data_IF_381858551334
#
_entry.id   IF_381858551334
#
_cell.length_a   1.000
_cell.length_b   1.000
_cell.length_c   1.000
_cell.angle_alpha   90.00
_cell.angle_beta   90.00
_cell.angle_gamma   90.00
#
_symmetry.space_group_name_H-M   'P 1'
#
loop_
_entity.id
_entity.type
_entity.pdbx_description
1 polymer ?
#
# COMPACT_ATOMS: atom_id res chain seq x y z
N UNK A 1 -21.13 -8.90 -35.77
CA UNK A 1 -20.83 -9.15 -37.68
C UNK A 1 -20.06 -9.84 -37.25
N UNK A 2 -19.88 -11.51 -37.55
CA UNK A 2 -19.22 -12.41 -37.20
C UNK A 2 -18.17 -11.98 -38.56
N UNK A 3 -17.09 -11.00 -38.65
CA UNK A 3 -16.12 -10.97 -39.44
C UNK A 3 -15.60 -12.57 -39.35
N UNK A 4 -15.02 -13.13 -40.79
CA UNK A 4 -14.48 -14.60 -41.18
C UNK A 4 -13.32 -14.27 -40.59
N UNK A 5 -12.84 -15.53 -39.83
CA UNK A 5 -11.45 -15.51 -39.31
C UNK A 5 -10.33 -15.71 -40.45
N UNK A 6 -9.12 -14.53 -40.14
CA UNK A 6 -8.30 -14.90 -41.28
C UNK A 6 -6.94 -15.43 -40.90
N UNK A 7 -6.52 -16.44 -41.78
CA UNK A 7 -5.79 -17.31 -41.63
C UNK A 7 -4.64 -17.53 -42.59
N UNK A 8 -3.53 -17.02 -41.66
CA UNK A 8 -1.92 -17.41 -43.32
C UNK A 8 -1.59 -19.28 -42.66
N UNK A 9 -1.71 -19.20 -44.10
CA UNK A 9 -1.44 -20.93 -44.34
C UNK A 9 0.48 -20.96 -44.52
N UNK A 10 1.18 -22.01 -43.37
CA UNK A 10 2.48 -21.78 -44.20
C UNK A 10 2.98 -23.61 -44.31
N UNK A 11 2.89 -23.86 -45.12
CA UNK A 11 3.27 -25.43 -45.77
C UNK A 11 4.25 -25.13 -46.58
N UNK A 12 5.09 -25.82 -46.71
CA UNK A 12 5.98 -26.55 -48.22
C UNK A 12 5.68 -27.05 -49.25
N UNK A 13 4.84 -27.92 -49.11
CA UNK A 13 4.22 -28.76 -49.73
C UNK A 13 3.04 -28.21 -50.76
N UNK A 14 3.21 -28.12 -52.09
CA UNK A 14 2.18 -26.72 -52.91
C UNK A 14 0.61 -27.77 -52.71
N UNK A 15 0.12 -29.00 -52.56
CA UNK A 15 -0.52 -29.97 -52.27
C UNK A 15 -1.41 -30.11 -51.31
N UNK A 16 -0.61 -30.03 -50.28
CA UNK A 16 -1.32 -29.97 -48.93
C UNK A 16 -1.35 -28.35 -48.74
N UNK A 17 -1.14 -27.19 -49.05
CA UNK A 17 -1.37 -25.74 -49.09
C UNK A 17 -2.85 -25.83 -49.43
N UNK A 18 -2.85 -26.37 -50.81
CA UNK A 18 -3.97 -25.99 -51.47
C UNK A 18 -4.96 -26.81 -51.10
N UNK A 19 -4.92 -27.72 -50.56
CA UNK A 19 -6.01 -28.68 -49.91
C UNK A 19 -6.18 -27.98 -48.24
N UNK A 20 -5.55 -27.24 -47.59
CA UNK A 20 -5.44 -26.64 -46.93
C UNK A 20 -6.64 -25.76 -46.62
N UNK A 21 -6.39 -24.77 -47.71
CA UNK A 21 -6.99 -23.29 -48.47
C UNK A 21 -8.35 -23.72 -48.30
N UNK A 22 -8.60 -24.50 -49.65
CA UNK A 22 -9.88 -25.27 -49.77
C UNK A 22 -10.85 -25.53 -48.18
N UNK A 23 -10.39 -26.32 -47.78
CA UNK A 23 -11.04 -26.63 -46.30
C UNK A 23 -11.03 -25.81 -45.39
N UNK A 24 -9.87 -24.52 -45.49
CA UNK A 24 -10.48 -23.46 -44.82
C UNK A 24 -11.52 -22.42 -45.16
N UNK A 25 -11.39 -21.90 -45.85
CA UNK A 25 -12.26 -21.54 -46.96
C UNK A 25 -14.33 -22.78 -47.00
N UNK A 26 -13.76 -23.60 -46.99
CA UNK A 26 -15.40 -24.60 -46.80
C UNK A 26 -16.03 -24.20 -45.29
N UNK A 27 -14.94 -24.59 -44.15
CA UNK A 27 -15.19 -24.01 -42.80
C UNK A 27 -15.46 -22.11 -42.31
N UNK A 28 -15.64 -21.77 -43.39
CA UNK A 28 -15.62 -20.27 -43.34
C UNK A 28 -14.52 -19.15 -42.90
N UNK A 29 -13.73 -19.72 -42.62
CA UNK A 29 -12.34 -18.42 -42.41
C UNK A 29 -12.02 -18.47 -43.90
N UNK A 30 -11.30 -17.22 -43.80
CA UNK A 30 -10.64 -16.32 -44.87
C UNK A 30 -9.11 -16.44 -44.61
N UNK A 31 -8.36 -17.11 -45.93
CA UNK A 31 -7.17 -17.63 -45.73
C UNK A 31 -6.19 -16.21 -46.75
N UNK A 32 -5.73 -15.61 -46.05
CA UNK A 32 -5.20 -13.99 -46.38
C UNK A 32 -3.96 -14.15 -47.03
N UNK A 33 -3.21 -15.63 -47.12
CA UNK A 33 -1.81 -15.92 -47.76
C UNK A 33 -1.50 -17.05 -47.54
N UNK A 34 -0.30 -17.51 -48.45
CA UNK A 34 0.12 -18.92 -48.48
C UNK A 34 2.19 -18.47 -48.74
N UNK A 35 2.73 -19.34 -47.61
CA UNK A 35 3.51 -19.11 -47.61
C UNK A 35 4.53 -21.27 -47.49
N UNK A 36 5.24 -20.78 -48.73
CA UNK A 36 5.95 -22.33 -48.50
C UNK A 36 7.86 -22.24 -47.68
N UNK A 37 7.87 -20.67 -46.71
CA UNK A 37 8.49 -21.00 -45.86
C UNK A 37 8.56 -19.90 -44.87
N UNK A 38 10.08 -20.00 -43.61
CA UNK A 38 9.58 -18.91 -43.25
C UNK A 38 9.66 -17.32 -42.93
N UNK A 39 10.79 -16.67 -44.05
CA UNK A 39 10.82 -15.26 -44.61
C UNK A 39 9.67 -14.81 -45.31
N UNK A 40 8.91 -15.78 -46.33
CA UNK A 40 7.78 -15.58 -47.26
C UNK A 40 6.40 -15.38 -45.87
N UNK A 41 6.94 -16.06 -44.87
CA UNK A 41 5.44 -16.57 -44.06
C UNK A 41 5.56 -15.34 -42.78
N UNK A 42 6.86 -14.90 -42.49
CA UNK A 42 7.09 -13.28 -41.56
C UNK A 42 6.53 -12.36 -42.58
N UNK A 43 7.18 -11.94 -44.20
CA UNK A 43 6.51 -10.91 -44.87
C UNK A 43 5.11 -10.62 -44.30
N UNK A 44 4.17 -12.28 -44.97
CA UNK A 44 3.09 -12.06 -45.43
C UNK A 44 2.48 -11.84 -43.91
N UNK A 45 2.60 -12.09 -42.53
CA UNK A 45 2.28 -12.25 -41.25
C UNK A 45 2.32 -10.32 -41.03
N UNK A 46 3.54 -9.89 -41.50
CA UNK A 46 3.28 -8.55 -41.28
C UNK A 46 2.58 -7.96 -42.13
N UNK A 47 2.47 -8.46 -43.62
CA UNK A 47 1.79 -7.63 -44.30
C UNK A 47 0.10 -7.40 -44.17
N UNK A 48 -0.36 -8.55 -43.38
CA UNK A 48 -2.20 -9.16 -43.22
C UNK A 48 -2.26 -9.24 -41.86
N UNK A 49 -1.63 -9.48 -41.09
CA UNK A 49 -1.89 -9.57 -39.16
C UNK A 49 -3.03 -10.21 -39.67
N UNK A 50 -2.88 -12.01 -39.70
CA UNK A 50 -3.92 -12.77 -39.49
C UNK A 50 -4.03 -13.26 -37.89
N UNK A 51 -5.36 -13.48 -37.95
CA UNK A 51 -6.09 -13.79 -36.07
C UNK A 51 -5.63 -15.23 -36.20
N UNK A 52 -4.96 -15.75 -37.11
CA UNK A 52 -4.40 -16.80 -36.93
C UNK A 52 -3.08 -17.55 -37.79
N UNK A 53 -2.21 -18.05 -37.42
CA UNK A 53 -1.41 -18.88 -38.40
C UNK A 53 -1.38 -20.65 -38.65
N UNK A 54 -1.60 -21.37 -39.12
CA UNK A 54 -1.02 -22.54 -39.51
C UNK A 54 0.22 -22.60 -39.36
N UNK A 55 1.25 -23.18 -39.05
CA UNK A 55 2.35 -23.40 -39.19
C UNK A 55 3.34 -25.09 -39.36
N UNK A 56 3.38 -25.45 -40.75
CA UNK A 56 4.57 -26.08 -40.33
C UNK A 56 6.13 -26.10 -39.72
N UNK A 57 5.98 -27.46 -39.06
CA UNK A 57 7.04 -27.01 -37.88
C UNK A 57 8.21 -27.54 -39.06
N UNK A 58 8.25 -27.75 -39.84
CA UNK A 58 9.61 -28.66 -41.02
C UNK A 58 9.01 -27.89 -42.37
N UNK A 59 9.81 -26.30 -42.55
CA UNK A 59 9.72 -25.61 -43.59
C UNK A 59 11.12 -25.73 -44.55
N UNK A 60 10.82 -26.11 -45.81
CA UNK A 60 12.03 -25.68 -46.37
C UNK A 60 13.01 -24.56 -46.54
N UNK A 61 14.05 -24.05 -46.23
CA UNK A 61 14.83 -23.23 -46.37
C UNK A 61 15.75 -22.56 -45.12
N UNK A 62 15.66 -21.37 -44.72
CA UNK A 62 17.05 -21.24 -43.71
C UNK A 62 16.46 -21.22 -42.39
N UNK A 63 15.43 -20.61 -42.20
CA UNK A 63 14.50 -20.58 -41.20
C UNK A 63 13.06 -21.82 -41.13
N UNK A 64 13.20 -22.60 -39.92
CA UNK A 64 11.96 -23.82 -39.45
C UNK A 64 10.91 -22.77 -39.47
N UNK A 65 9.40 -23.77 -38.94
CA UNK A 65 8.57 -23.26 -38.65
C UNK A 65 8.58 -22.77 -37.27
N UNK A 66 9.22 -23.25 -36.41
CA UNK A 66 9.43 -22.68 -34.97
C UNK A 66 9.77 -21.42 -34.68
N UNK A 67 11.19 -21.31 -35.42
CA UNK A 67 11.74 -19.85 -35.88
C UNK A 67 10.77 -19.02 -36.06
N UNK A 68 10.33 -19.22 -36.99
CA UNK A 68 9.10 -18.08 -37.76
C UNK A 68 8.04 -17.70 -36.84
N UNK A 69 7.33 -18.68 -36.13
CA UNK A 69 5.96 -18.73 -34.66
C UNK A 69 6.43 -17.80 -33.62
N UNK A 70 7.75 -17.89 -33.78
CA UNK A 70 8.95 -17.08 -32.21
C UNK A 70 8.85 -15.70 -32.41
N UNK A 71 9.37 -15.42 -34.06
CA UNK A 71 9.35 -13.88 -34.62
C UNK A 71 7.84 -13.69 -34.84
N UNK A 72 6.78 -14.42 -34.82
CA UNK A 72 5.35 -13.87 -35.25
C UNK A 72 5.28 -13.61 -33.80
N UNK A 73 5.52 -13.61 -32.98
CA UNK A 73 4.87 -13.87 -31.55
C UNK A 73 5.51 -12.77 -31.09
N UNK A 74 6.57 -13.02 -31.05
CA UNK A 74 7.34 -11.79 -30.20
C UNK A 74 6.90 -10.26 -31.16
N UNK A 75 7.21 -10.03 -32.19
CA UNK A 75 6.83 -8.74 -33.10
C UNK A 75 4.97 -8.54 -33.13
N UNK A 76 3.99 -9.50 -33.01
CA UNK A 76 2.81 -9.02 -33.54
C UNK A 76 2.10 -9.71 -32.68
N UNK A 77 2.60 -11.00 -31.69
CA UNK A 77 1.78 -11.42 -30.78
C UNK A 77 0.16 -12.20 -31.48
N UNK A 78 0.66 -12.56 -32.61
CA UNK A 78 -0.18 -13.62 -33.55
C UNK A 78 -0.19 -14.98 -32.96
N UNK A 79 -1.41 -15.85 -33.15
CA UNK A 79 -1.85 -16.84 -32.77
C UNK A 79 -1.21 -17.99 -33.50
N UNK A 80 -0.37 -19.07 -33.26
CA UNK A 80 0.08 -20.16 -34.21
C UNK A 80 -0.52 -21.24 -33.98
N UNK A 81 -0.92 -22.39 -34.68
CA UNK A 81 -1.14 -23.62 -34.60
C UNK A 81 -0.11 -24.41 -35.20
N UNK A 82 0.92 -25.57 -35.02
CA UNK A 82 1.19 -26.33 -35.65
C UNK A 82 0.87 -27.39 -36.07
N UNK A 83 1.09 -27.13 -37.63
CA UNK A 83 0.96 -28.71 -38.24
C UNK A 83 1.88 -29.63 -38.51
N UNK A 84 2.05 -31.16 -37.72
CA UNK A 84 2.93 -31.69 -37.96
C UNK A 84 2.76 -33.45 -38.36
N UNK A 85 3.44 -34.00 -38.89
CA UNK A 85 3.20 -35.46 -39.27
C UNK A 85 3.39 -36.47 -38.29
N UNK A 86 4.29 -36.23 -37.35
CA UNK A 86 4.34 -37.30 -36.26
C UNK A 86 4.94 -36.45 -34.91
N UNK A 87 4.55 -36.95 -33.77
CA UNK A 87 5.58 -36.19 -32.62
C UNK A 87 6.34 -36.94 -32.29
N UNK A 88 7.92 -36.18 -32.86
CA UNK A 88 9.36 -36.30 -32.41
C UNK A 88 9.22 -35.36 -30.97
N UNK A 89 8.97 -36.54 -30.24
CA UNK A 89 9.06 -35.67 -28.13
C UNK A 89 10.22 -34.29 -28.86
N UNK A 90 11.44 -34.23 -29.50
CA UNK A 90 12.40 -33.47 -29.55
C UNK A 90 11.96 -32.19 -30.05
N UNK A 91 11.15 -32.48 -31.11
CA UNK A 91 10.46 -31.13 -31.94
C UNK A 91 8.96 -30.54 -30.99
N UNK A 92 8.50 -31.56 -30.22
CA UNK A 92 7.49 -31.00 -29.33
C UNK A 92 7.96 -30.17 -28.91
N UNK A 93 8.68 -30.86 -27.66
CA UNK A 93 9.83 -29.97 -26.79
C UNK A 93 9.90 -28.28 -27.35
N UNK A 94 10.86 -28.47 -28.53
CA UNK A 94 11.35 -26.82 -29.10
C UNK A 94 10.26 -26.33 -29.38
N UNK A 95 8.76 -26.55 -29.71
CA UNK A 95 7.70 -25.82 -30.34
C UNK A 95 6.88 -25.49 -29.32
N UNK A 96 7.40 -25.76 -27.80
CA UNK A 96 6.38 -25.53 -26.57
C UNK A 96 6.79 -24.34 -25.84
N UNK A 97 8.49 -23.76 -26.48
CA UNK A 97 8.85 -22.85 -26.13
C UNK A 97 8.20 -21.66 -27.11
N UNK A 98 7.51 -21.94 -27.60
CA UNK A 98 6.83 -20.50 -28.19
C UNK A 98 5.48 -20.77 -28.04
N UNK A 99 4.99 -21.58 -26.90
CA UNK A 99 4.02 -21.57 -26.20
C UNK A 99 2.64 -21.26 -27.70
N UNK A 100 2.41 -22.73 -28.35
CA UNK A 100 1.44 -22.32 -29.60
C UNK A 100 -0.21 -22.43 -28.80
N UNK A 101 -0.80 -21.94 -29.46
CA UNK A 101 -2.08 -22.43 -29.51
C UNK A 101 -2.59 -23.67 -29.72
N UNK A 102 -2.43 -24.85 -29.97
CA UNK A 102 -2.39 -25.83 -30.73
C UNK A 102 -1.42 -26.65 -31.43
N UNK A 103 -1.60 -27.60 -31.89
CA UNK A 103 -1.28 -28.48 -32.92
C UNK A 103 -2.29 -29.53 -32.98
N UNK A 104 -2.12 -29.93 -34.48
CA UNK A 104 -2.96 -30.17 -35.70
C UNK A 104 -2.12 -32.15 -36.51
N UNK A 105 -1.90 -32.94 -36.18
CA UNK A 105 -1.73 -33.73 -36.95
C UNK A 105 -1.84 -34.05 -37.95
N UNK A 106 -1.09 -34.44 -39.14
CA UNK A 106 -1.23 -35.07 -40.59
C UNK A 106 -1.55 -36.59 -40.42
N UNK A 107 -2.27 -36.79 -41.38
CA UNK A 107 -3.13 -36.26 -42.21
C UNK A 107 -4.79 -35.95 -41.34
N UNK A 108 -4.93 -34.32 -41.46
CA UNK A 108 -6.08 -33.89 -40.74
C UNK A 108 -7.44 -34.42 -41.27
N UNK A 109 -8.26 -34.47 -40.06
CA UNK A 109 -9.81 -34.53 -40.65
C UNK A 109 -10.68 -32.45 -40.54
N UNK A 110 -11.44 -33.22 -41.14
CA UNK A 110 -11.94 -31.49 -40.99
C UNK A 110 -12.62 -30.95 -39.36
N UNK A 111 -13.21 -31.75 -38.96
CA UNK A 111 -13.86 -31.63 -37.40
C UNK A 111 -12.47 -30.97 -36.42
N UNK A 112 -11.26 -32.33 -36.61
CA UNK A 112 -10.27 -31.70 -36.04
C UNK A 112 -9.93 -30.28 -36.33
N UNK A 113 -9.30 -29.58 -37.24
CA UNK A 113 -9.17 -28.68 -38.03
C UNK A 113 -9.90 -27.67 -37.24
N UNK A 114 -11.15 -27.88 -37.75
CA UNK A 114 -12.31 -27.13 -37.16
C UNK A 114 -12.23 -26.48 -35.70
N UNK A 115 -11.88 -27.60 -35.15
CA UNK A 115 -12.32 -27.71 -33.32
C UNK A 115 -10.96 -27.38 -32.67
N UNK A 116 -9.63 -27.24 -33.44
CA UNK A 116 -8.37 -26.08 -32.67
C UNK A 116 -8.22 -25.02 -33.09
N UNK A 117 -8.98 -24.56 -34.19
CA UNK A 117 -8.96 -23.17 -35.12
C UNK A 117 -9.74 -22.64 -34.07
N UNK A 118 -11.19 -23.22 -33.96
CA UNK A 118 -11.78 -22.30 -32.68
C UNK A 118 -11.37 -22.12 -31.22
N UNK A 119 -10.92 -22.73 -31.27
CA UNK A 119 -10.36 -23.26 -29.54
C UNK A 119 -8.87 -21.82 -29.56
N UNK A 120 -8.24 -22.32 -30.82
CA UNK A 120 -6.76 -21.01 -30.89
C UNK A 120 -7.51 -19.29 -31.03
N UNK A 121 -8.32 -19.73 -31.81
CA UNK A 121 -9.08 -18.04 -31.76
C UNK A 121 -9.74 -17.98 -30.20
N UNK A 122 -10.52 -18.27 -29.69
CA UNK A 122 -11.38 -17.73 -28.51
C UNK A 122 -9.77 -17.89 -27.25
N UNK A 123 -8.57 -18.67 -27.38
CA UNK A 123 -7.59 -18.50 -26.51
C UNK A 123 -6.78 -17.14 -26.85
N UNK A 124 -6.80 -16.84 -27.64
CA UNK A 124 -5.90 -15.65 -28.29
C UNK A 124 -6.74 -14.57 -28.20
N UNK A 125 -8.24 -14.32 -28.62
CA UNK A 125 -8.86 -13.11 -28.32
C UNK A 125 -8.72 -13.01 -26.55
N UNK A 126 -8.86 -13.78 -25.80
CA UNK A 126 -9.20 -13.84 -24.52
C UNK A 126 -7.51 -13.55 -24.27
N UNK A 127 -6.43 -13.78 -24.59
CA UNK A 127 -5.41 -13.29 -23.80
C UNK A 127 -5.37 -11.80 -23.98
N UNK A 128 -5.63 -11.35 -25.50
CA UNK A 128 -5.44 -9.76 -25.96
C UNK A 128 -6.16 -9.37 -25.49
N UNK A 129 -7.50 -9.16 -24.54
CA UNK A 129 -8.66 -8.88 -23.51
C UNK A 129 -7.66 -8.83 -22.65
N UNK A 130 -7.42 -9.30 -21.90
CA UNK A 130 -6.47 -9.73 -20.83
C UNK A 130 -5.21 -8.64 -20.85
N UNK A 131 -4.63 -8.62 -21.50
CA UNK A 131 -3.95 -7.79 -22.26
C UNK A 131 -3.89 -6.30 -21.93
N UNK A 132 -5.37 -6.06 -22.92
CA UNK A 132 -5.44 -4.82 -23.28
C UNK A 132 -6.31 -4.23 -21.57
N UNK A 133 -7.14 -4.82 -20.83
CA UNK A 133 -7.61 -4.63 -19.68
C UNK A 133 -6.22 -4.10 -18.82
N UNK A 134 -4.95 -5.18 -18.71
CA UNK A 134 -3.95 -4.96 -17.93
C UNK A 134 -3.48 -3.35 -17.90
N UNK A 135 -2.89 -3.58 -19.22
CA UNK A 135 -2.70 -2.16 -19.64
C UNK A 135 -3.56 -0.98 -19.33
N UNK A 136 -4.84 -0.76 -19.60
CA UNK A 136 -5.51 0.22 -19.25
C UNK A 136 -5.91 0.61 -17.53
N UNK A 137 -5.59 -0.90 -17.06
CA UNK A 137 -5.58 -0.54 -15.38
C UNK A 137 -4.27 -0.17 -14.62
N UNK A 138 -2.74 -0.15 -15.28
CA UNK A 138 -1.71 0.18 -14.74
C UNK A 138 -1.93 1.98 -15.53
N UNK A 139 -2.70 1.83 -16.85
CA UNK A 139 -2.93 3.42 -16.64
C UNK A 139 -3.90 4.24 -15.64
N UNK A 140 -4.64 3.72 -15.47
CA UNK A 140 -5.43 4.38 -14.14
C UNK A 140 -5.04 4.19 -12.98
N UNK A 141 -4.36 3.13 -12.65
CA UNK A 141 -3.46 3.04 -11.18
C UNK A 141 -2.66 4.24 -11.26
N UNK A 142 -1.50 4.61 -12.29
CA UNK A 142 -0.89 5.66 -12.33
C UNK A 142 -1.49 6.69 -12.65
N UNK A 143 -2.72 7.41 -12.96
CA UNK A 143 -3.45 8.38 -12.59
C UNK A 143 -4.04 8.91 -11.51
N UNK A 144 -4.58 7.50 -10.90
CA UNK A 144 -4.70 8.15 -9.58
C UNK A 144 -4.05 7.89 -8.46
N UNK A 145 -2.97 7.38 -9.07
CA UNK A 145 -1.43 7.96 -7.79
C UNK A 145 -1.34 8.92 -7.72
N UNK A 146 -0.96 9.58 -8.91
CA UNK A 146 -0.63 11.14 -9.31
C UNK A 146 -1.99 11.83 -8.71
N UNK A 147 -2.83 11.99 -8.74
CA UNK A 147 -4.50 12.91 -8.92
C UNK A 147 -4.20 12.86 -7.07
N UNK A 148 -4.04 11.72 -6.30
CA UNK A 148 -3.96 11.35 -4.90
C UNK A 148 -2.55 11.97 -4.20
N UNK A 149 -1.59 12.03 -4.74
CA UNK A 149 -0.25 12.59 -4.43
C UNK A 149 -0.78 14.19 -4.45
N UNK A 150 -1.17 14.77 -5.31
CA UNK A 150 -1.09 16.20 -5.55
C UNK A 150 -1.90 16.60 -4.45
N UNK A 151 -3.71 15.50 -4.33
CA UNK A 151 -4.42 16.49 -3.39
C UNK A 151 -3.88 16.28 -1.95
N UNK A 152 -3.04 15.21 -1.65
CA UNK A 152 -2.20 15.26 -0.42
C UNK A 152 -1.19 16.17 -0.18
N UNK A 153 -0.68 16.73 -1.26
CA UNK A 153 0.36 17.94 -1.51
C UNK A 153 -0.83 19.09 -1.04
N UNK A 154 -1.58 19.74 -1.64
CA UNK A 154 -2.29 20.65 -1.42
C UNK A 154 -3.14 20.50 -0.04
N UNK A 155 -3.71 19.73 0.47
CA UNK A 155 -3.73 19.44 1.57
C UNK A 155 -3.25 19.68 2.78
N UNK A 156 -1.84 19.42 2.80
CA UNK A 156 -0.53 19.35 3.65
C UNK A 156 -0.22 21.14 3.17
N UNK A 157 0.23 21.69 2.36
CA UNK A 157 0.43 23.02 2.04
C UNK A 157 -0.75 23.96 2.99
N UNK A 158 -2.26 23.99 2.37
CA UNK A 158 -3.30 24.30 3.26
C UNK A 158 -3.14 24.07 4.69
N UNK A 159 -2.84 23.04 5.44
CA UNK A 159 -2.88 22.90 6.67
C UNK A 159 -1.27 23.49 7.24
N UNK A 160 -0.33 23.57 6.66
CA UNK A 160 0.76 24.03 7.10
C UNK A 160 0.72 25.56 7.51
N UNK A 161 0.28 26.32 6.06
CA UNK A 161 -0.56 27.74 6.12
C UNK A 161 -1.03 28.56 7.06
N UNK A 162 -2.58 27.69 6.87
CA UNK A 162 -3.44 28.09 8.20
C UNK A 162 -2.83 27.63 9.31
N UNK A 163 -2.56 26.55 9.67
CA UNK A 163 -1.60 26.80 10.97
C UNK A 163 -0.57 28.31 11.25
N UNK A 164 0.50 28.04 10.26
CA UNK A 164 1.41 29.48 10.45
C UNK A 164 0.21 30.67 11.13
N UNK A 165 -0.89 30.63 9.96
CA UNK A 165 -1.08 32.14 10.23
C UNK A 165 -1.87 32.49 11.56
N UNK A 166 -2.61 31.15 12.09
CA UNK A 166 -3.32 30.87 13.38
C UNK A 166 -2.21 30.86 14.67
N UNK A 167 -1.00 30.92 13.95
CA UNK A 167 0.43 31.20 15.80
C UNK A 167 0.19 32.36 15.86
N UNK A 168 0.56 33.21 14.83
CA UNK A 168 0.50 34.91 15.17
C UNK A 168 -0.25 35.77 16.18
N UNK A 169 -1.91 35.51 15.92
CA UNK A 169 -2.71 36.24 16.54
C UNK A 169 -2.69 35.15 18.11
N UNK A 170 -2.86 33.67 18.14
CA UNK A 170 -2.49 33.62 19.30
C UNK A 170 -1.24 33.79 20.36
N UNK A 171 -0.15 33.77 19.95
CA UNK A 171 1.15 34.77 20.26
C UNK A 171 0.93 35.70 20.79
N UNK A 172 -0.28 37.22 20.29
CA UNK A 172 -0.46 37.99 20.77
C UNK A 172 -1.41 37.98 21.57
N UNK A 173 -2.37 36.92 21.59
CA UNK A 173 -3.15 37.14 22.75
C UNK A 173 -2.58 36.50 24.40
N UNK A 174 -1.98 35.71 24.04
CA UNK A 174 -1.11 35.22 25.38
C UNK A 174 -0.43 36.38 25.84
N UNK A 175 0.37 36.83 24.78
CA UNK A 175 1.71 37.67 25.16
C UNK A 175 0.75 38.99 25.59
N UNK A 176 -0.05 39.70 25.24
CA UNK A 176 -1.03 41.09 25.79
C UNK A 176 -1.92 40.09 27.01
N UNK A 177 -2.57 39.31 27.30
CA UNK A 177 -2.85 39.20 28.53
C UNK A 177 -1.96 38.47 29.46
N UNK A 178 -1.02 38.29 28.99
CA UNK A 178 0.29 37.94 30.19
C UNK A 178 0.70 39.43 30.68
N UNK A 179 0.84 39.93 29.63
CA UNK A 179 1.51 41.68 29.89
C UNK A 179 0.28 42.18 31.14
N UNK A 180 -0.69 42.17 30.51
CA UNK A 180 -1.86 42.67 31.34
C UNK A 180 -1.78 42.28 33.03
N UNK A 181 -1.32 41.02 33.11
CA UNK A 181 -1.24 40.16 34.53
C UNK A 181 0.17 40.43 35.04
N UNK A 182 0.78 40.71 34.61
CA UNK A 182 2.24 41.43 35.37
C UNK A 182 2.39 42.72 35.37
N UNK A 183 2.01 43.72 34.49
CA UNK A 183 1.63 45.03 34.70
C UNK A 183 0.96 45.30 35.41
N UNK A 184 -0.76 45.05 35.73
CA UNK A 184 -2.03 45.35 36.35
C UNK A 184 -2.50 44.76 37.16
N UNK A 185 -1.20 43.32 37.50
CA UNK A 185 -1.93 42.44 38.41
C UNK A 185 -2.39 42.90 40.12
N UNK A 186 -1.58 43.55 40.42
CA UNK A 186 -2.18 44.32 41.70
C UNK A 186 -3.70 45.04 41.72
N UNK A 187 -3.93 45.60 40.38
CA UNK A 187 -5.11 46.83 40.31
C UNK A 187 -5.86 46.00 39.53
N UNK A 188 -6.04 44.89 39.39
CA UNK A 188 -7.24 43.26 38.90
C UNK A 188 -8.05 43.72 39.70
N UNK A 189 -9.19 43.29 39.41
CA UNK A 189 -10.23 42.74 40.72
C UNK A 189 -9.66 40.89 40.46
N UNK A 190 -10.50 40.29 41.40
CA UNK A 190 -10.64 38.61 40.88
C UNK A 190 -11.01 38.37 40.09
N UNK A 191 -11.87 39.00 39.00
CA UNK A 191 -12.59 38.61 38.12
C UNK A 191 -12.09 38.84 36.91
N UNK A 192 -11.50 40.17 36.91
CA UNK A 192 -10.43 40.37 35.71
C UNK A 192 -9.33 39.33 35.31
N UNK A 193 -8.94 38.72 36.85
CA UNK A 193 -7.34 38.27 36.76
C UNK A 193 -7.88 36.91 35.88
N UNK A 194 -9.36 36.16 36.79
CA UNK A 194 -9.67 35.07 35.97
C UNK A 194 -10.08 34.85 34.51
N UNK A 195 -10.36 35.76 34.27
CA UNK A 195 -10.80 36.11 32.56
C UNK A 195 -9.73 36.16 31.80
N UNK A 196 -8.46 36.68 32.38
CA UNK A 196 -7.25 36.82 31.62
C UNK A 196 -6.39 35.37 31.96
N UNK A 197 -6.75 35.08 32.56
CA UNK A 197 -5.76 33.38 32.67
C UNK A 197 -6.97 32.56 31.94
N UNK A 198 -7.88 32.95 32.27
CA UNK A 198 -8.74 31.78 30.70
C UNK A 198 -8.85 32.36 29.17
N UNK A 199 -8.43 33.30 28.82
CA UNK A 199 -8.38 33.84 27.64
C UNK A 199 -6.67 33.00 27.65
N UNK A 200 -5.63 33.13 28.35
CA UNK A 200 -4.09 32.61 27.98
C UNK A 200 -4.46 31.11 28.40
N UNK A 201 -4.81 30.05 28.78
CA UNK A 201 -4.97 28.95 28.69
C UNK A 201 -5.94 28.25 27.40
N UNK A 202 -6.69 29.34 27.23
CA UNK A 202 -7.34 29.19 25.42
C UNK A 202 -6.57 29.27 24.33
N UNK A 203 -5.57 30.11 24.42
CA UNK A 203 -4.95 30.52 23.73
C UNK A 203 -3.97 29.59 23.23
N UNK A 204 -3.09 29.22 24.40
CA UNK A 204 -2.28 27.97 24.98
C UNK A 204 -2.41 26.71 24.01
N UNK A 205 -3.73 26.43 24.56
CA UNK A 205 -4.48 24.96 23.95
C UNK A 205 -4.48 25.45 22.45
N UNK A 206 -5.24 26.24 22.04
CA UNK A 206 -5.18 26.50 20.44
C UNK A 206 -4.14 26.06 20.04
N UNK A 207 -2.58 27.21 20.85
CA UNK A 207 -1.02 26.60 19.92
C UNK A 207 -0.80 25.00 19.71
N UNK A 208 -1.03 24.53 20.84
CA UNK A 208 -0.63 22.75 21.28
C UNK A 208 -1.85 22.20 20.05
N UNK A 209 -2.73 22.67 19.98
CA UNK A 209 -3.46 22.07 18.77
C UNK A 209 -3.05 22.30 17.64
N UNK A 210 -2.93 23.53 17.14
CA UNK A 210 -2.09 23.81 16.26
C UNK A 210 -0.66 23.00 15.43
N UNK A 211 0.41 23.16 16.72
CA UNK A 211 1.46 22.13 16.44
C UNK A 211 1.30 20.84 16.38
N UNK A 212 0.43 20.13 17.02
CA UNK A 212 -0.23 19.10 17.08
C UNK A 212 -0.44 18.50 15.75
N UNK A 213 -1.72 19.31 15.00
CA UNK A 213 -1.67 19.26 12.88
C UNK A 213 -1.13 19.41 12.95
N UNK A 214 0.43 20.00 12.73
CA UNK A 214 1.59 20.15 11.41
C UNK A 214 2.26 19.06 12.07
N UNK A 215 2.60 18.59 13.09
CA UNK A 215 3.20 17.32 13.59
C UNK A 215 2.17 15.93 12.89
N UNK A 216 1.28 15.90 12.75
CA UNK A 216 0.73 14.94 11.82
C UNK A 216 1.06 14.91 10.58
N UNK A 217 0.89 16.39 9.71
CA UNK A 217 0.50 16.82 8.28
C UNK A 217 2.53 15.97 8.19
N UNK A 218 3.29 16.95 9.00
CA UNK A 218 5.37 16.68 8.48
C UNK A 218 5.33 15.19 8.84
N UNK A 219 4.69 14.31 9.53
CA UNK A 219 4.91 12.79 9.88
C UNK A 219 4.88 12.14 8.75
N UNK A 220 4.19 12.55 7.28
CA UNK A 220 4.08 12.07 6.38
C UNK A 220 5.22 12.45 5.00
N UNK A 221 6.07 13.47 5.16
CA UNK A 221 6.90 13.98 3.83
C UNK A 221 7.59 13.05 3.96
N UNK A 222 8.83 12.49 4.79
CA UNK A 222 10.19 12.29 5.26
C UNK A 222 10.35 10.89 4.79
N UNK A 223 11.24 10.99 3.70
CA UNK A 223 11.50 9.40 3.75
C UNK A 223 11.92 8.31 5.19
N UNK A 224 10.98 7.66 5.10
CA UNK A 224 11.36 6.87 6.20
C UNK A 224 12.84 5.81 6.21
N UNK A 225 13.88 6.26 7.38
CA UNK A 225 14.65 5.88 7.06
C UNK A 225 14.67 4.12 8.22
N UNK A 226 15.04 3.19 7.59
CA UNK A 226 14.88 1.82 8.65
C UNK A 226 16.22 1.25 8.87
N UNK A 227 16.15 1.43 10.41
CA UNK A 227 17.72 1.17 11.11
C UNK A 227 17.12 0.36 12.33
N UNK A 228 18.24 -0.36 12.42
CA UNK A 228 17.59 -1.28 13.84
C UNK A 228 17.75 -0.47 15.22
N UNK A 229 16.02 -0.30 15.76
CA UNK A 229 15.78 0.59 17.21
C UNK A 229 16.10 -0.54 18.19
N UNK A 230 16.80 0.07 18.83
CA UNK A 230 16.34 -0.87 20.89
C UNK A 230 14.57 0.18 20.86
N UNK A 231 13.96 -0.66 21.24
CA UNK A 231 12.35 0.24 22.37
C UNK A 231 12.69 -0.14 23.69
N UNK A 232 13.45 -0.74 23.92
CA UNK A 232 13.76 -0.97 25.22
C UNK A 232 14.78 0.11 25.71
N UNK A 233 15.71 0.55 24.95
CA UNK A 233 16.62 1.74 24.87
C UNK A 233 15.90 3.06 25.61
N UNK A 234 14.96 3.34 24.28
CA UNK A 234 14.15 4.20 24.03
C UNK A 234 12.71 4.75 25.18
N UNK A 235 12.06 3.36 25.31
CA UNK A 235 11.44 3.98 26.30
C UNK A 235 11.96 4.27 27.89
N UNK A 236 13.30 3.59 28.07
CA UNK A 236 13.94 3.80 29.51
C UNK A 236 14.77 5.39 29.59
N UNK A 237 14.64 5.82 28.27
CA UNK A 237 15.57 7.21 28.40
C UNK A 237 14.11 8.01 28.50
N UNK A 238 12.63 7.77 27.55
CA UNK A 238 12.10 8.66 27.92
C UNK A 238 11.16 8.77 29.25
N UNK A 239 11.43 7.51 29.84
CA UNK A 239 10.81 7.33 31.85
C UNK A 239 11.94 8.33 32.40
N UNK A 240 12.84 7.99 32.09
CA UNK A 240 13.76 8.76 32.87
C UNK A 240 13.31 10.53 32.36
N UNK A 241 13.04 11.26 31.81
CA UNK A 241 13.52 12.31 31.00
C UNK A 241 11.72 13.17 31.69
N UNK A 242 10.78 11.81 31.83
CA UNK A 242 9.55 12.06 32.79
C UNK A 242 9.87 12.54 34.16
N UNK A 243 10.75 11.64 34.82
CA UNK A 243 10.99 11.46 36.33
C UNK A 243 12.04 13.02 36.36
N UNK A 244 12.97 13.41 35.57
CA UNK A 244 12.95 14.67 35.61
C UNK A 244 12.67 15.77 35.33
N UNK A 245 11.59 15.46 35.08
CA UNK A 245 10.05 16.83 34.82
C UNK A 245 9.35 16.51 36.42
N UNK A 246 9.48 15.73 37.32
CA UNK A 246 8.34 15.62 38.18
C UNK A 246 9.38 14.42 39.00
N UNK A 247 10.60 15.09 39.91
CA UNK A 247 11.26 14.30 40.69
C UNK A 247 10.38 13.53 41.83
N UNK A 248 9.42 14.15 41.85
CA UNK A 248 8.77 13.81 43.56
C UNK A 248 7.89 12.76 43.26
N UNK A 249 7.41 12.40 41.83
CA UNK A 249 6.47 10.85 41.47
C UNK A 249 7.05 9.76 41.47
N UNK A 250 6.27 9.29 42.66
CA UNK A 250 7.25 7.63 42.56
C UNK A 250 5.70 6.66 41.27
N UNK A 251 6.51 5.67 40.30
CA UNK A 251 6.29 5.22 39.28
C UNK A 251 7.03 4.20 38.95
N UNK A 252 6.39 3.17 39.41
CA UNK A 252 7.20 1.93 38.91
C UNK A 252 7.06 1.65 37.72
N UNK A 253 8.33 1.62 37.09
CA UNK A 253 8.55 1.38 35.60
C UNK A 253 9.23 -0.56 35.36
N UNK A 254 7.92 -0.73 34.34
CA UNK A 254 8.39 -2.55 34.14
C UNK A 254 9.01 -2.02 32.65
N UNK A 255 9.86 -2.23 31.93
CA UNK A 255 10.41 -2.84 30.80
C UNK A 255 10.89 -4.02 30.74
N UNK A 256 10.27 -4.60 29.80
CA UNK A 256 11.12 -5.36 29.03
C UNK A 256 12.50 -5.52 28.21
N UNK A 257 13.81 -6.18 28.35
CA UNK A 257 14.41 -6.07 28.38
C UNK A 257 15.07 -6.79 26.54
N UNK A 258 15.77 -6.27 25.52
CA UNK A 258 16.06 -7.00 24.35
C UNK A 258 15.00 -6.96 23.19
N UNK A 259 13.64 -5.76 23.06
CA UNK A 259 12.79 -5.56 22.06
C UNK A 259 13.57 -4.53 21.36
N UNK A 260 13.99 -5.03 20.34
CA UNK A 260 14.59 -4.73 18.53
C UNK A 260 13.73 -4.63 17.62
N UNK A 261 13.32 -3.41 16.99
CA UNK A 261 13.03 -3.60 15.66
C UNK A 261 13.19 -2.82 14.35
N UNK A 262 13.18 -3.15 13.81
CA UNK A 262 13.39 -2.49 12.15
C UNK A 262 12.69 -1.17 11.95
N UNK A 263 13.26 -0.10 12.27
CA UNK A 263 11.99 1.46 12.00
C UNK A 263 12.87 2.47 11.57
N UNK A 264 12.64 3.65 11.72
CA UNK A 264 12.58 5.08 11.58
C UNK A 264 12.75 5.29 13.35
N UNK A 265 13.94 5.06 13.96
CA UNK A 265 14.33 5.91 15.37
C UNK A 265 13.27 6.94 15.86
N UNK A 266 13.77 8.24 14.98
CA UNK A 266 12.82 9.11 15.39
C UNK A 266 11.56 9.23 15.67
N UNK A 267 10.65 8.45 14.42
CA UNK A 267 9.36 8.62 14.18
C UNK A 267 8.95 7.63 15.44
N UNK A 268 9.45 6.52 15.80
CA UNK A 268 9.24 5.48 17.07
C UNK A 268 9.74 6.24 18.52
N UNK A 269 10.37 7.13 18.51
CA UNK A 269 10.63 7.50 20.08
C UNK A 269 9.17 8.70 19.94
N UNK A 270 8.53 9.47 18.73
CA UNK A 270 7.41 9.83 19.28
C UNK A 270 6.50 9.26 19.60
N UNK A 271 6.22 8.50 18.85
CA UNK A 271 4.90 7.17 19.13
C UNK A 271 4.80 6.75 20.58
N UNK A 272 6.52 6.45 21.32
CA UNK A 272 6.72 6.03 22.56
C UNK A 272 6.10 6.88 23.81
N UNK A 273 6.73 8.63 22.93
CA UNK A 273 6.68 9.30 24.09
C UNK A 273 5.01 10.06 24.12
N UNK A 274 4.26 9.21 22.86
CA UNK A 274 3.02 9.61 22.94
C UNK A 274 2.25 8.32 24.11
N UNK A 275 2.54 7.68 23.73
CA UNK A 275 1.65 6.26 24.64
C UNK A 275 2.70 6.27 26.12
N UNK A 276 3.61 6.29 26.00
CA UNK A 276 4.46 6.52 28.14
C UNK A 276 4.12 7.91 28.19
N UNK A 277 3.78 9.14 27.52
CA UNK A 277 3.63 10.17 28.29
C UNK A 277 2.11 10.31 28.66
N UNK A 278 1.54 9.40 27.93
CA UNK A 278 -0.05 9.27 28.73
C UNK A 278 -0.33 8.28 29.73
N UNK A 279 -0.02 7.55 29.71
CA UNK A 279 0.29 6.16 31.08
C UNK A 279 0.62 6.95 32.23
N UNK A 280 1.68 8.07 31.90
CA UNK A 280 3.18 8.82 32.75
C UNK A 280 1.25 9.71 33.73
N UNK A 281 0.84 10.56 32.48
CA UNK A 281 -0.12 11.28 32.78
C UNK A 281 -1.70 11.09 33.43
N UNK A 282 -1.87 9.66 33.16
CA UNK A 282 -3.62 9.02 33.26
C UNK A 282 -2.99 8.36 34.79
N UNK A 283 -1.85 7.66 35.04
CA UNK A 283 -1.53 7.57 36.47
C UNK A 283 -0.95 8.31 37.42
N UNK A 284 -1.42 9.85 37.42
CA UNK A 284 -1.08 10.76 38.25
C UNK A 284 -1.87 11.20 39.10
N UNK A 285 -3.30 10.36 39.43
CA UNK A 285 -3.84 10.48 40.53
C UNK A 285 -3.46 9.21 41.37
N UNK A 286 -3.22 8.23 40.90
CA UNK A 286 -2.60 6.78 41.74
C UNK A 286 -1.52 6.93 43.09
N UNK A 287 -1.83 6.16 44.21
CA UNK A 287 -0.84 5.74 45.14
C UNK A 287 0.28 5.14 44.73
N UNK A 288 -0.23 4.20 43.82
CA UNK A 288 0.76 2.95 43.38
C UNK A 288 0.95 3.04 41.76
N UNK A 289 1.17 4.10 41.37
CA UNK A 289 1.49 3.93 39.91
C UNK A 289 2.65 2.86 39.18
N UNK A 290 1.38 2.41 38.37
CA UNK A 290 2.11 1.17 37.49
C UNK A 290 2.63 1.67 36.11
N UNK A 291 3.88 1.33 35.56
CA UNK A 291 3.38 1.41 34.22
C UNK A 291 4.22 0.11 33.64
N UNK A 292 4.09 -0.28 32.39
CA UNK A 292 4.54 -1.70 31.83
C UNK A 292 4.60 -1.23 30.51
N UNK A 293 5.94 -1.53 29.80
CA UNK A 293 6.60 -1.78 28.53
C UNK A 293 7.16 -3.47 27.90
N UNK A 294 6.25 -3.93 27.40
CA UNK A 294 6.51 -5.50 26.68
C UNK A 294 6.25 -5.93 25.04
N UNK A 295 6.58 -7.17 25.44
CA UNK A 295 5.96 -7.89 24.16
C UNK A 295 5.14 -8.85 24.41
N UNK A 296 3.66 -8.78 24.02
CA UNK A 296 2.98 -9.88 24.09
C UNK A 296 2.83 -10.81 23.14
N UNK A 297 2.27 -12.17 23.05
CA UNK A 297 2.20 -12.72 22.47
C UNK A 297 0.52 -13.62 22.38
N UNK A 298 -0.47 -12.82 21.83
CA UNK A 298 -1.23 -13.84 21.79
C UNK A 298 -1.57 -15.09 21.04
N UNK A 299 -2.15 -16.13 21.51
CA UNK A 299 -2.64 -17.45 21.02
C UNK A 299 -2.93 -17.46 19.66
N UNK A 300 -2.23 -17.68 18.67
CA UNK A 300 -2.80 -17.68 17.52
C UNK A 300 -2.47 -16.15 16.67
N UNK A 301 -1.83 -15.31 16.96
CA UNK A 301 -1.33 -13.88 16.52
C UNK A 301 -0.25 -13.48 16.61
N UNK A 302 -0.18 -12.65 15.52
CA UNK A 302 1.68 -11.72 15.87
C UNK A 302 1.67 -11.56 17.02
N UNK A 303 2.87 -11.34 17.47
CA UNK A 303 3.71 -10.55 18.70
C UNK A 303 2.91 -8.90 18.32
N UNK A 304 2.58 -8.85 19.61
CA UNK A 304 2.17 -6.98 19.61
C UNK A 304 3.25 -6.15 20.92
N UNK A 305 3.75 -5.34 20.44
CA UNK A 305 4.16 -4.69 21.88
C UNK A 305 3.37 -3.82 22.58
N UNK A 306 3.22 -3.70 23.77
CA UNK A 306 2.08 -2.95 25.03
C UNK A 306 3.01 -1.94 25.59
N UNK A 307 2.09 -0.90 25.75
CA UNK A 307 2.06 -0.01 27.07
C UNK A 307 1.19 0.03 27.91
N UNK A 308 1.04 -0.47 29.00
CA UNK A 308 0.29 -0.49 30.26
C UNK A 308 0.14 0.41 30.82
N UNK A 309 -1.00 0.75 31.57
CA UNK A 309 -0.81 1.31 32.92
C UNK A 309 -1.95 1.04 34.01
N UNK A 310 -2.10 1.10 34.83
CA UNK A 310 -3.15 0.92 36.46
C UNK A 310 -3.79 2.35 36.48
N UNK A 311 -3.70 3.67 35.83
CA UNK A 311 -4.43 4.49 35.97
C UNK A 311 -5.92 4.64 35.81
N UNK A 312 -6.39 5.95 35.03
CA UNK A 312 -8.10 6.01 35.08
C UNK A 312 -8.83 5.64 34.28
N UNK A 313 -7.59 4.58 32.98
CA UNK A 313 -8.68 3.90 31.90
C UNK A 313 -9.82 4.59 31.22
N UNK A 314 -10.73 3.26 30.70
CA UNK A 314 -11.51 3.82 29.54
C UNK A 314 -12.51 3.40 29.47
N UNK A 315 -14.03 3.72 28.68
CA UNK A 315 -15.02 2.74 28.48
C UNK A 315 -14.67 1.98 27.00
N UNK A 316 -14.83 0.67 26.58
CA UNK A 316 -14.41 -0.43 25.35
C UNK A 316 -15.36 0.37 24.51
N UNK A 317 -16.62 1.11 24.76
CA UNK A 317 -17.15 1.50 23.92
C UNK A 317 -16.69 2.84 22.95
N UNK A 318 -15.88 3.26 23.75
CA UNK A 318 -15.11 4.62 22.62
C UNK A 318 -13.61 4.19 22.52
N UNK A 319 -13.42 2.93 21.86
CA UNK A 319 -12.36 2.47 21.58
C UNK A 319 -11.79 2.97 20.42
N UNK A 320 -12.64 2.90 19.43
CA UNK A 320 -12.36 3.08 17.94
C UNK A 320 -12.39 4.63 17.86
N UNK A 321 -12.59 5.38 18.49
CA UNK A 321 -12.90 6.90 18.40
C UNK A 321 -11.44 7.21 19.03
N UNK A 322 -10.77 6.84 20.27
CA UNK A 322 -9.10 7.11 20.80
C UNK A 322 -8.22 7.49 19.96
N UNK A 323 -7.67 6.52 18.65
CA UNK A 323 -6.78 6.91 17.69
C UNK A 323 -7.33 8.43 16.49
N UNK A 324 -8.94 8.81 16.84
CA UNK A 324 -9.21 9.94 15.93
C UNK A 324 -8.49 11.26 16.01
N UNK A 325 -8.38 12.03 15.29
CA UNK A 325 -7.75 13.52 15.55
C UNK A 325 -8.67 14.23 16.50
N UNK A 326 -8.04 15.15 17.88
CA UNK A 326 -9.17 16.05 18.75
C UNK A 326 -10.14 14.83 19.17
N UNK A 327 -9.76 14.18 19.72
CA UNK A 327 -10.28 12.93 19.99
C UNK A 327 -10.18 12.81 21.80
N UNK A 328 -11.44 13.06 22.85
CA UNK A 328 -10.89 13.45 23.91
C UNK A 328 -11.66 12.23 25.13
N UNK A 329 -11.14 11.56 25.64
CA UNK A 329 -12.61 10.88 26.76
C UNK A 329 -12.76 11.61 28.22
N UNK A 330 -11.71 12.12 28.58
CA UNK A 330 -11.57 12.90 29.94
C UNK A 330 -11.53 14.37 29.55
N UNK A 331 -12.06 14.76 30.54
CA UNK A 331 -11.89 16.31 30.42
C UNK A 331 -10.80 17.18 30.70
N UNK A 332 -11.02 18.06 30.26
CA UNK A 332 -9.47 18.93 30.32
C UNK A 332 -9.14 19.34 32.02
N UNK A 333 -10.01 19.76 32.82
CA UNK A 333 -9.74 19.27 34.02
C UNK A 333 -9.54 18.44 34.95
N UNK A 334 -9.79 16.87 34.18
CA UNK A 334 -9.15 15.82 34.94
C UNK A 334 -7.81 15.67 34.62
N UNK A 335 -7.25 15.37 33.20
CA UNK A 335 -6.25 15.27 32.66
C UNK A 335 -6.25 16.45 31.60
N UNK A 336 -4.71 17.28 31.55
CA UNK A 336 -4.51 18.02 30.33
C UNK A 336 -4.13 17.38 28.93
N UNK A 337 -4.56 17.87 28.00
CA UNK A 337 -3.80 17.09 26.26
C UNK A 337 -4.61 17.97 25.73
N UNK A 338 -4.31 17.52 23.90
CA UNK A 338 -4.63 17.94 22.65
C UNK A 338 -5.62 17.14 22.34
N UNK A 339 -5.67 15.67 22.50
CA UNK A 339 -6.21 14.93 21.59
C UNK A 339 -5.56 14.25 20.34
N UNK A 340 -4.41 14.82 19.93
CA UNK A 340 -3.73 14.60 18.88
C UNK A 340 -2.50 13.22 18.95
N UNK A 341 -2.29 12.74 20.45
CA UNK A 341 -1.55 12.15 20.48
C UNK A 341 -1.46 10.48 19.90
N UNK A 342 -2.82 10.11 20.54
CA UNK A 342 -2.83 8.64 20.02
C UNK A 342 -3.14 8.93 18.16
N UNK A 343 -3.65 10.01 17.75
CA UNK A 343 -3.72 9.64 16.34
C UNK A 343 -2.22 10.09 15.82
N UNK A 344 -1.45 10.60 16.21
CA UNK A 344 -0.05 10.21 15.94
C UNK A 344 0.69 9.29 16.01
N UNK A 345 1.06 8.53 16.85
CA UNK A 345 1.03 6.97 17.11
C UNK A 345 0.24 6.07 16.29
N UNK A 346 -0.90 6.33 15.98
CA UNK A 346 -1.43 5.40 14.60
C UNK A 346 -1.34 5.59 13.19
N UNK A 347 -0.86 6.97 13.20
CA UNK A 347 -0.09 7.40 11.70
C UNK A 347 1.41 6.84 11.54
N UNK A 348 2.27 6.58 12.52
CA UNK A 348 3.73 6.64 12.98
C UNK A 348 3.58 4.67 12.86
N UNK A 349 2.63 4.44 13.48
CA UNK A 349 3.21 2.68 13.26
C UNK A 349 2.27 2.16 11.88
N UNK A 350 0.76 3.05 11.45
CA UNK A 350 0.61 2.44 10.17
C UNK A 350 1.55 2.89 9.14
N UNK A 351 2.72 3.67 9.29
CA UNK A 351 3.94 4.14 8.04
C UNK A 351 4.47 2.99 8.14
N UNK A 352 4.85 2.09 9.42
CA UNK A 352 5.71 1.02 9.86
C UNK A 352 4.83 0.18 9.09
N UNK A 353 3.77 -0.02 8.68
CA UNK A 353 3.24 -0.84 8.25
C UNK A 353 2.03 -1.96 9.05
N UNK A 354 2.19 -1.83 10.45
CA UNK A 354 1.71 -2.18 11.75
C UNK A 354 0.10 -1.66 12.26
N UNK A 355 -0.46 -2.35 13.39
CA UNK A 355 -1.68 -1.56 13.27
C UNK A 355 -1.30 -1.55 14.88
N UNK A 356 -2.40 -0.42 15.43
CA UNK A 356 -2.70 0.03 16.75
C UNK A 356 -4.12 -0.63 17.17
N UNK A 357 -4.24 -1.24 18.39
CA UNK A 357 -5.08 -1.32 19.44
C UNK A 357 -5.45 -1.30 20.75
N UNK A 358 -6.21 -0.68 21.37
CA UNK A 358 -6.22 -0.22 22.89
C UNK A 358 -7.64 -0.84 24.10
N UNK A 359 -7.27 -1.49 25.08
CA UNK A 359 -8.02 -2.10 25.53
C UNK A 359 -7.92 -1.36 26.93
N UNK A 360 -8.93 -1.13 27.86
CA UNK A 360 -9.49 -0.43 29.27
C UNK A 360 -10.43 -0.81 29.64
N UNK A 361 -10.30 -0.46 31.35
CA UNK A 361 -11.38 0.16 32.18
C UNK A 361 -11.82 0.82 32.84
N UNK A 362 -12.49 1.19 33.17
CA UNK A 362 -12.82 2.66 34.00
C UNK A 362 -11.72 2.45 35.54
N UNK A 363 -11.06 3.33 36.16
CA UNK A 363 -10.54 3.01 37.04
C UNK A 363 -9.69 1.55 37.32
N UNK A 364 -8.87 0.51 36.42
CA UNK A 364 -8.45 -0.10 36.14
C UNK A 364 -7.11 -0.21 35.58
N UNK A 365 -6.76 0.93 34.91
CA UNK A 365 -6.21 1.43 33.68
C UNK A 365 -6.73 1.24 32.19
N UNK A 366 -5.43 1.27 31.36
CA UNK A 366 -5.37 0.97 30.02
C UNK A 366 -4.34 0.35 29.28
N UNK A 367 -4.14 -1.08 28.43
CA UNK A 367 -3.64 -1.22 28.01
C UNK A 367 -3.76 -1.26 26.14
N UNK A 368 -2.27 0.25 25.33
CA UNK A 368 -2.36 -0.06 23.95
C UNK A 368 -1.23 -0.73 23.51
N UNK A 369 -1.41 -1.37 22.15
CA UNK A 369 -1.43 -2.65 21.61
C UNK A 369 -0.64 -1.99 20.08
N UNK A 370 0.46 -2.43 19.77
CA UNK A 370 1.38 -1.94 18.65
C UNK A 370 2.05 -3.21 17.76
N UNK A 371 1.73 -2.84 16.42
CA UNK A 371 2.78 -4.37 15.89
C UNK A 371 3.72 -3.36 14.79
N UNK A 372 4.45 -3.59 14.54
CA UNK A 372 5.93 -3.40 13.46
C UNK A 372 5.51 -4.29 12.70
N UNK A 373 5.77 -4.06 11.26
CA UNK A 373 5.70 -5.66 10.17
C UNK A 373 7.35 -5.25 9.67
N UNK A 374 7.94 -6.85 9.82
CA UNK A 374 9.23 -6.37 9.38
C UNK A 374 9.97 -5.51 7.81
N UNK A 375 10.60 -4.83 7.45
CA UNK A 375 10.44 -4.69 5.92
C UNK A 375 10.47 -5.75 5.14
N UNK A 376 9.05 -6.20 4.20
CA UNK A 376 9.03 -6.53 3.12
C UNK A 376 10.52 -6.77 2.38
#
# INVERSE_FOLDING_TARGET
>A
MNEQPRILVVEDEPIVAADLKVRLEMLGCKVVGTASNGEKALALAGQHLPDLVLMDIRLEGAMDGIEAALQMRQRWHLAVVYLTAYADDTTVERAKVTEPFGYILKPFKDRELKTVIEMALYKHHAEEEIRRLNETLEQRVLERTSELQTALKEIESFSYSVSHDLRAPLRAMDGFSKALLDDLGDKLDAQARDYLQRIRAAAQRMAQLIDGLLALSHTSRREMRREKVSLSALAQAIVSELREREPKRQVEFRCQAGLEVTGDERLLRVALENLLGNAWKFTGKQSDARIEFGLAHPPGGTAEFFVRDNGAGFEMAYADKLFGAFQRLHTTKEFPGSGIGLATVQRIIHRHGGKVRAEGAVGQGATFYFTLLPPA
#
